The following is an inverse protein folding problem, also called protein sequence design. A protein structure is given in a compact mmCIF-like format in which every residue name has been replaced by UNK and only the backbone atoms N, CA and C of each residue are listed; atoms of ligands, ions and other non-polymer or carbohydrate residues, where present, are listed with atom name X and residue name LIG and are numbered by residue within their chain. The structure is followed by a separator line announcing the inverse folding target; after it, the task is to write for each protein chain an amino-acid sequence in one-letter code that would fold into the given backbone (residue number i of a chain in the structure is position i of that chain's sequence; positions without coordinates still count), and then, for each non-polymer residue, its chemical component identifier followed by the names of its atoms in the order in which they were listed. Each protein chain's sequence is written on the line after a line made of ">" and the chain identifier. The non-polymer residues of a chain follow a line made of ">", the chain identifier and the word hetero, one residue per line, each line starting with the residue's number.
data_IF_521477981057
#
_entry.id   IF_521477981057
#
_cell.length_a   1.000
_cell.length_b   1.000
_cell.length_c   1.000
_cell.angle_alpha   90.00
_cell.angle_beta   90.00
_cell.angle_gamma   90.00
#
_symmetry.space_group_name_H-M   'P 1'
#
loop_
_entity.id
_entity.type
_entity.pdbx_description
1 polymer ?
#
# COMPACT_ATOMS: atom_id res chain seq x y z
N UNK A 1 15.95 -22.79 -28.14
CA UNK A 1 15.53 -23.15 -26.30
C UNK A 1 14.11 -23.09 -26.36
N UNK A 2 13.81 -23.99 -26.35
CA UNK A 2 12.15 -23.95 -26.32
C UNK A 2 11.89 -23.16 -24.54
N UNK A 3 11.22 -22.33 -24.87
CA UNK A 3 10.96 -21.00 -23.59
C UNK A 3 9.51 -22.51 -22.79
N UNK A 4 9.50 -22.51 -21.56
CA UNK A 4 8.95 -23.89 -21.15
C UNK A 4 7.14 -23.30 -21.30
N UNK A 5 6.46 -24.23 -21.74
CA UNK A 5 5.06 -24.09 -21.78
C UNK A 5 4.65 -23.05 -20.29
N UNK A 6 5.24 -23.08 -19.29
CA UNK A 6 4.90 -22.50 -18.16
C UNK A 6 5.62 -20.74 -17.96
N UNK A 7 6.62 -20.83 -18.78
CA UNK A 7 7.55 -19.44 -18.88
C UNK A 7 6.77 -18.94 -19.52
N UNK A 8 5.61 -19.33 -20.98
CA UNK A 8 5.19 -18.45 -21.19
C UNK A 8 3.57 -17.87 -21.07
N UNK A 9 3.41 -18.98 -19.98
CA UNK A 9 1.45 -18.93 -19.06
C UNK A 9 2.17 -17.76 -18.08
N UNK A 10 3.58 -18.15 -17.28
CA UNK A 10 4.07 -16.79 -16.99
C UNK A 10 3.88 -15.87 -17.20
N UNK A 11 4.65 -15.56 -18.38
CA UNK A 11 4.54 -14.02 -19.37
C UNK A 11 2.90 -13.44 -19.54
N UNK A 12 1.60 -14.80 -19.99
CA UNK A 12 0.51 -14.32 -19.85
C UNK A 12 -0.39 -13.69 -18.84
N UNK A 13 0.26 -14.64 -17.76
CA UNK A 13 -0.34 -14.11 -16.05
C UNK A 13 0.13 -12.61 -16.01
N UNK A 14 1.51 -12.75 -15.89
CA UNK A 14 2.12 -11.31 -15.61
C UNK A 14 1.39 -10.02 -16.46
N UNK A 15 1.69 -10.19 -18.02
CA UNK A 15 1.24 -9.09 -18.53
C UNK A 15 -0.47 -9.14 -18.23
N UNK A 16 -1.10 -10.03 -18.10
CA UNK A 16 -2.74 -10.14 -17.99
C UNK A 16 -3.28 -8.85 -16.46
N UNK A 17 -2.19 -9.65 -14.89
CA UNK A 17 -2.01 -8.79 -13.90
C UNK A 17 -1.87 -7.32 -14.11
N UNK A 18 -0.79 -7.06 -14.71
CA UNK A 18 -0.16 -5.45 -14.81
C UNK A 18 -1.15 -4.39 -15.81
N UNK A 19 -2.01 -5.41 -16.87
CA UNK A 19 -3.20 -4.79 -17.45
C UNK A 19 -3.96 -4.37 -16.48
N UNK A 20 -4.13 -4.29 -15.22
CA UNK A 20 -5.43 -4.17 -14.58
C UNK A 20 -4.29 -3.45 -13.42
N UNK A 21 -3.47 -3.73 -13.41
CA UNK A 21 -2.57 -3.01 -12.11
C UNK A 21 -1.19 -2.21 -12.99
N UNK A 22 -1.23 -1.64 -13.52
CA UNK A 22 -0.05 -0.78 -13.65
C UNK A 22 0.98 -0.01 -12.66
N UNK A 23 -0.10 0.56 -11.88
CA UNK A 23 0.95 0.81 -10.78
C UNK A 23 1.50 0.03 -9.74
N UNK A 24 1.10 -1.23 -9.83
CA UNK A 24 2.26 -2.72 -9.11
C UNK A 24 3.59 -3.04 -10.15
N UNK A 25 3.34 -2.80 -10.99
CA UNK A 25 4.46 -2.96 -11.98
C UNK A 25 5.47 -2.06 -11.86
N UNK A 26 5.04 -1.01 -11.90
CA UNK A 26 5.87 0.54 -11.49
C UNK A 26 6.29 -0.09 -9.80
N UNK A 27 5.88 -0.25 -9.06
CA UNK A 27 6.19 -0.48 -7.76
C UNK A 27 7.36 -1.84 -7.66
N UNK A 28 7.13 -2.73 -8.87
CA UNK A 28 8.03 -3.96 -8.85
C UNK A 28 9.16 -3.11 -9.98
N UNK A 29 9.41 -1.95 -10.49
CA UNK A 29 10.73 -1.27 -10.97
C UNK A 29 10.33 -1.89 -12.74
N UNK A 30 9.23 -2.21 -13.18
CA UNK A 30 8.99 -2.46 -14.39
C UNK A 30 8.65 -0.60 -14.99
N UNK A 31 9.83 -0.41 -15.39
CA UNK A 31 9.44 1.32 -15.93
C UNK A 31 8.86 1.48 -17.07
N UNK A 32 8.67 0.08 -17.74
CA UNK A 32 7.32 0.50 -19.28
C UNK A 32 6.18 0.58 -19.59
N UNK A 33 5.61 0.46 -17.68
CA UNK A 33 4.10 0.94 -17.15
C UNK A 33 4.61 2.06 -16.57
N UNK A 34 5.35 2.70 -16.86
CA UNK A 34 5.31 3.74 -16.29
C UNK A 34 4.27 5.06 -16.86
N UNK A 35 3.87 6.04 -15.91
CA UNK A 35 2.57 6.61 -16.39
C UNK A 35 1.29 6.25 -16.77
N UNK A 36 1.38 4.65 -16.79
CA UNK A 36 -0.03 4.45 -16.75
C UNK A 36 -1.16 3.80 -16.22
N UNK A 37 -2.43 3.97 -17.16
CA UNK A 37 -3.60 3.80 -15.65
C UNK A 37 -4.20 2.47 -16.78
N UNK A 38 -5.18 1.70 -15.85
CA UNK A 38 -5.57 0.82 -16.34
C UNK A 38 -7.00 0.72 -17.15
N UNK A 39 -7.51 0.15 -18.05
CA UNK A 39 -9.11 0.36 -19.07
C UNK A 39 -9.63 -0.14 -17.85
N UNK A 40 -10.41 0.70 -16.80
CA UNK A 40 -11.45 0.11 -15.98
C UNK A 40 -12.81 0.56 -16.82
N UNK A 41 -13.47 0.76 -17.64
CA UNK A 41 -14.62 1.35 -18.67
C UNK A 41 -14.90 -0.67 -18.34
N UNK A 42 -17.03 -0.78 -18.56
CA UNK A 42 -17.36 -1.68 -18.32
C UNK A 42 -16.96 -2.94 -18.90
N UNK A 43 -16.43 -2.04 -20.67
CA UNK A 43 -16.24 -3.35 -21.39
C UNK A 43 -13.98 -3.77 -20.97
N UNK A 44 -13.47 -2.79 -20.83
CA UNK A 44 -12.03 -3.09 -20.63
C UNK A 44 -12.39 -4.50 -18.87
N UNK A 45 -12.89 -4.09 -18.30
CA UNK A 45 -13.05 -5.01 -16.96
C UNK A 45 -13.39 -6.59 -17.16
N UNK A 46 -14.69 -6.43 -18.35
CA UNK A 46 -15.18 -7.54 -18.37
C UNK A 46 -14.15 -8.48 -19.50
N UNK A 47 -13.68 -7.90 -20.23
CA UNK A 47 -12.42 -8.59 -20.87
C UNK A 47 -11.25 -9.03 -20.40
N UNK A 48 -10.94 -8.28 -19.52
CA UNK A 48 -9.81 -8.62 -18.57
C UNK A 48 -10.14 -9.53 -17.55
N UNK A 49 -11.51 -9.88 -16.94
CA UNK A 49 -12.25 -10.94 -16.63
C UNK A 49 -12.10 -12.04 -17.37
N UNK A 50 -12.83 -11.77 -18.58
CA UNK A 50 -13.00 -12.97 -19.49
C UNK A 50 -11.78 -14.41 -19.01
N UNK A 51 -10.25 -13.04 -19.82
CA UNK A 51 -8.83 -13.43 -19.54
C UNK A 51 -8.44 -14.01 -18.54
N UNK A 52 -8.92 -13.30 -17.56
CA UNK A 52 -7.95 -13.82 -16.26
C UNK A 52 -8.72 -15.06 -15.74
N UNK A 53 -10.23 -15.42 -16.02
CA UNK A 53 -10.69 -16.17 -16.02
C UNK A 53 -10.02 -17.73 -16.85
N UNK A 54 -10.18 -17.52 -17.46
CA UNK A 54 -9.12 -18.06 -18.76
C UNK A 54 -7.70 -18.84 -18.19
N UNK A 55 -7.02 -17.68 -18.21
CA UNK A 55 -5.72 -17.88 -17.69
C UNK A 55 -5.69 -18.87 -16.24
N UNK A 56 -6.45 -18.63 -15.11
CA UNK A 56 -6.42 -19.41 -13.44
C UNK A 56 -7.10 -20.41 -14.27
N UNK A 57 -7.80 -21.30 -15.02
CA UNK A 57 -8.08 -22.37 -15.58
C UNK A 57 -7.17 -23.16 -16.52
N UNK A 58 -5.99 -22.32 -16.95
CA UNK A 58 -5.08 -23.11 -17.72
C UNK A 58 -4.10 -22.91 -16.64
N UNK A 59 -3.24 -22.21 -15.42
CA UNK A 59 -2.55 -22.36 -14.29
C UNK A 59 -3.09 -23.68 -13.62
N UNK A 60 -4.28 -23.98 -13.08
CA UNK A 60 -4.45 -25.13 -12.34
C UNK A 60 -4.68 -26.36 -13.44
N UNK A 61 -4.67 -26.36 -14.65
CA UNK A 61 -4.84 -27.57 -15.48
C UNK A 61 -3.08 -27.91 -16.17
N UNK A 62 -2.77 -26.77 -15.84
CA UNK A 62 -1.04 -27.05 -16.76
C UNK A 62 -0.04 -27.14 -15.40
N UNK A 63 -0.38 -27.28 -14.09
CA UNK A 63 0.68 -27.47 -13.40
C UNK A 63 0.80 -28.68 -12.71
N UNK A 64 0.37 -29.72 -13.15
CA UNK A 64 0.78 -31.30 -12.95
C UNK A 64 1.71 -31.68 -13.50
N UNK A 65 2.82 -32.59 -12.74
CA UNK A 65 3.69 -33.45 -12.47
C UNK A 65 5.08 -32.14 -12.87
N UNK A 66 4.89 -31.07 -12.64
CA UNK A 66 5.95 -29.72 -11.92
C UNK A 66 6.66 -30.53 -11.01
N UNK A 67 7.91 -30.05 -11.17
CA UNK A 67 8.54 -29.95 -9.81
C UNK A 67 8.49 -28.85 -8.61
N UNK A 68 8.88 -29.08 -7.81
CA UNK A 68 8.29 -28.57 -6.12
C UNK A 68 8.71 -26.58 -6.67
N UNK A 69 9.62 -26.80 -7.30
CA UNK A 69 9.73 -25.22 -7.42
C UNK A 69 8.43 -24.06 -8.51
N UNK A 70 8.76 -25.13 -9.82
CA UNK A 70 7.71 -24.62 -10.53
C UNK A 70 6.29 -24.65 -9.89
N UNK A 71 6.13 -25.65 -9.02
CA UNK A 71 4.78 -25.94 -8.32
C UNK A 71 3.94 -24.65 -7.86
N UNK A 72 4.90 -24.14 -6.76
CA UNK A 72 5.35 -22.85 -6.58
C UNK A 72 4.98 -21.58 -7.05
N UNK A 73 5.71 -21.49 -7.86
CA UNK A 73 5.48 -20.55 -9.09
C UNK A 73 4.08 -20.29 -9.37
N UNK A 74 3.28 -21.37 -10.19
CA UNK A 74 1.88 -21.93 -10.49
C UNK A 74 1.08 -21.59 -9.11
N UNK A 75 1.24 -22.00 -8.27
CA UNK A 75 0.67 -21.34 -6.87
C UNK A 75 0.40 -19.76 -6.60
N UNK A 76 1.77 -19.28 -6.71
CA UNK A 76 1.70 -17.91 -7.06
C UNK A 76 0.68 -16.89 -7.83
N UNK A 77 0.72 -17.69 -9.00
CA UNK A 77 -0.08 -17.26 -10.28
C UNK A 77 -1.34 -17.36 -10.16
N UNK A 78 -1.58 -18.49 -9.07
CA UNK A 78 -2.95 -19.21 -9.24
C UNK A 78 -3.92 -18.24 -7.99
N UNK A 79 -2.92 -17.55 -7.24
CA UNK A 79 -3.33 -16.80 -5.84
C UNK A 79 -3.76 -15.56 -6.44
N UNK A 80 -2.70 -15.09 -7.36
CA UNK A 80 -2.56 -13.37 -7.86
C UNK A 80 -3.99 -13.29 -8.71
N UNK A 81 -3.88 -14.21 -9.11
CA UNK A 81 -5.37 -14.20 -10.20
C UNK A 81 -6.72 -14.29 -9.59
N UNK A 82 -6.88 -15.25 -8.35
CA UNK A 82 -8.23 -15.80 -7.18
C UNK A 82 -8.10 -14.23 -6.67
N UNK A 83 -7.28 -13.49 -6.54
CA UNK A 83 -7.73 -12.56 -5.64
C UNK A 83 -8.17 -11.15 -6.40
N UNK A 84 -7.59 -11.10 -7.51
CA UNK A 84 -7.43 -9.67 -8.74
C UNK A 84 -9.22 -10.14 -9.25
N UNK A 85 -9.51 -11.20 -9.32
CA UNK A 85 -11.23 -12.49 -9.72
C UNK A 85 -11.73 -11.80 -8.70
N UNK A 86 -11.50 -12.06 -7.31
CA UNK A 86 -12.55 -11.76 -6.09
C UNK A 86 -12.59 -10.80 -6.13
N UNK A 87 -11.77 -9.66 -6.28
CA UNK A 87 -11.99 -8.27 -6.06
C UNK A 87 -12.38 -7.38 -7.31
N UNK A 88 -12.71 -7.71 -8.35
CA UNK A 88 -13.48 -7.08 -9.33
C UNK A 88 -15.07 -8.25 -9.19
N UNK A 89 -14.96 -9.09 -9.27
CA UNK A 89 -16.64 -10.06 -9.35
C UNK A 89 -17.05 -10.23 -8.41
N UNK A 90 -16.69 -10.58 -6.83
CA UNK A 90 -17.19 -11.00 -5.57
C UNK A 90 -17.03 -9.74 -5.06
N UNK A 91 -16.45 -8.80 -4.49
CA UNK A 91 -15.90 -7.68 -4.15
C UNK A 91 -17.01 -6.56 -4.83
N UNK A 92 -17.22 -6.63 -6.01
CA UNK A 92 -17.24 -5.21 -6.97
C UNK A 92 -16.56 -4.14 -6.80
N UNK A 93 -15.73 -4.41 -6.36
CA UNK A 93 -14.37 -3.62 -6.27
C UNK A 93 -14.82 -1.96 -6.99
N UNK A 94 -14.73 -2.27 -8.12
CA UNK A 94 -14.85 -1.11 -8.76
C UNK A 94 -16.46 -0.33 -9.00
N UNK A 95 -17.61 -1.38 -8.36
CA UNK A 95 -18.39 -0.35 -8.13
C UNK A 95 -19.03 -0.03 -6.81
N UNK A 96 -18.27 -0.32 -5.56
CA UNK A 96 -18.78 -0.12 -4.51
C UNK A 96 -17.49 0.56 -3.89
N UNK A 97 -16.19 0.84 -3.95
CA UNK A 97 -14.60 1.22 -3.76
C UNK A 97 -14.07 1.98 -4.32
N UNK A 98 -14.48 3.71 -4.20
CA UNK A 98 -13.86 4.75 -4.56
C UNK A 98 -12.55 4.54 -4.70
N UNK A 99 -12.30 4.28 -3.24
CA UNK A 99 -10.75 4.38 -2.83
C UNK A 99 -9.72 3.35 -3.86
N UNK A 100 -10.38 3.11 -4.33
CA UNK A 100 -9.47 2.24 -5.64
C UNK A 100 -8.81 2.57 -6.61
N UNK A 101 -9.67 3.92 -6.66
CA UNK A 101 -9.77 4.31 -8.03
C UNK A 101 -8.74 5.84 -7.52
N UNK A 102 -8.85 6.70 -6.05
CA UNK A 102 -8.00 7.83 -5.57
C UNK A 102 -6.43 7.04 -5.52
N UNK A 103 -6.44 5.93 -5.18
CA UNK A 103 -4.92 5.08 -4.90
C UNK A 103 -4.21 5.02 -6.53
N UNK A 104 -5.15 5.51 -7.36
CA UNK A 104 -3.86 5.33 -8.34
C UNK A 104 -3.83 6.52 -9.20
N UNK A 105 -4.22 7.45 -8.44
CA UNK A 105 -3.77 8.83 -8.68
C UNK A 105 -2.45 9.71 -8.55
N UNK A 106 -2.07 8.92 -7.00
CA UNK A 106 -0.65 9.50 -6.46
C UNK A 106 0.27 9.39 -7.50
N UNK A 107 1.27 10.17 -7.64
CA UNK A 107 2.21 10.80 -8.71
C UNK A 107 3.46 10.03 -7.85
N UNK A 108 3.24 9.79 -6.27
CA UNK A 108 4.64 9.59 -5.50
C UNK A 108 5.81 8.42 -6.04
N UNK A 109 4.90 7.18 -6.81
CA UNK A 109 6.46 6.62 -7.53
C UNK A 109 6.85 6.90 -8.20
N UNK A 110 6.82 7.87 -8.71
CA UNK A 110 7.58 8.64 -9.86
C UNK A 110 8.87 9.33 -9.21
N UNK A 111 8.26 10.15 -8.16
CA UNK A 111 8.70 11.23 -6.92
C UNK A 111 9.87 11.16 -6.26
N UNK A 112 9.53 10.02 -5.56
CA UNK A 112 10.18 9.53 -4.33
C UNK A 112 11.61 8.85 -4.45
N UNK A 113 11.43 8.11 -5.74
CA UNK A 113 13.03 7.75 -5.88
C UNK A 113 13.55 7.95 -6.84
N UNK A 114 15.29 8.44 -7.35
CA UNK A 114 15.50 8.75 -8.46
C UNK A 114 15.96 7.80 -9.37
N UNK A 115 15.26 6.65 -9.64
CA UNK A 115 15.34 5.71 -10.70
C UNK A 115 15.69 5.98 -11.76
N UNK A 116 15.62 6.75 -12.21
CA UNK A 116 15.89 7.84 -13.62
C UNK A 116 15.85 9.04 -13.31
N UNK A 117 16.66 9.71 -14.82
CA UNK A 117 17.02 11.30 -14.70
C UNK A 117 15.60 11.84 -14.73
N UNK A 118 15.47 13.50 -13.88
CA UNK A 118 14.42 13.75 -13.59
C UNK A 118 13.46 14.20 -14.98
N UNK A 119 13.82 14.37 -15.96
CA UNK A 119 13.39 14.46 -17.22
C UNK A 119 12.45 13.29 -17.55
N UNK A 120 12.66 12.32 -17.66
CA UNK A 120 12.33 10.89 -17.83
C UNK A 120 11.00 10.42 -17.08
N UNK A 121 11.90 10.73 -15.30
CA UNK A 121 10.84 10.51 -14.24
C UNK A 121 9.42 11.59 -14.21
N UNK A 122 9.50 13.06 -14.21
CA UNK A 122 8.63 13.95 -14.63
C UNK A 122 7.63 13.77 -16.09
N UNK A 123 8.33 13.50 -17.25
CA UNK A 123 7.99 12.55 -18.29
C UNK A 123 6.74 11.81 -18.05
N UNK A 124 7.32 10.65 -17.04
CA UNK A 124 5.86 9.51 -16.67
C UNK A 124 5.13 10.37 -15.93
N UNK A 125 5.24 11.09 -15.14
CA UNK A 125 4.37 12.31 -14.37
C UNK A 125 3.44 12.68 -14.94
N UNK A 126 3.67 13.23 -16.57
CA UNK A 126 2.83 13.98 -17.47
C UNK A 126 1.84 13.09 -18.10
N UNK A 127 2.28 11.75 -18.43
CA UNK A 127 2.11 11.00 -19.16
C UNK A 127 1.10 10.10 -17.98
N UNK A 128 1.32 10.38 -16.79
CA UNK A 128 -0.06 9.34 -15.49
C UNK A 128 -0.63 10.70 -15.82
N UNK A 129 -0.46 12.07 -15.25
CA UNK A 129 -1.77 13.32 -15.09
C UNK A 129 -2.72 13.40 -16.96
N UNK A 130 -2.06 13.17 -17.70
CA UNK A 130 -2.58 13.41 -18.73
C UNK A 130 -3.46 12.35 -19.34
N UNK A 131 -3.66 11.26 -18.59
CA UNK A 131 -5.07 9.67 -18.42
C UNK A 131 -5.82 10.04 -17.06
N UNK A 132 -5.84 11.20 -16.08
CA UNK A 132 -6.51 11.36 -15.34
C UNK A 132 -7.99 11.50 -15.50
N UNK A 133 -8.31 12.46 -16.36
CA UNK A 133 -9.39 13.09 -16.48
C UNK A 133 -10.16 11.56 -17.43
N UNK A 134 -9.23 10.95 -18.04
CA UNK A 134 -10.31 9.91 -19.14
C UNK A 134 -10.80 8.84 -17.88
N UNK A 135 -9.55 8.76 -16.81
CA UNK A 135 -9.45 7.58 -16.11
C UNK A 135 -10.92 7.73 -15.11
N UNK A 136 -10.58 8.64 -14.41
CA UNK A 136 -12.12 9.27 -13.58
C UNK A 136 -13.73 9.51 -14.00
N UNK A 137 -13.60 9.87 -15.29
CA UNK A 137 -14.42 9.59 -16.37
C UNK A 137 -15.22 8.47 -16.41
N UNK A 138 -14.34 7.08 -16.55
CA UNK A 138 -14.18 5.87 -16.17
C UNK A 138 -15.01 5.38 -14.88
N UNK A 139 -14.27 5.77 -13.85
CA UNK A 139 -14.53 5.32 -12.43
C UNK A 139 -15.69 6.04 -12.15
N UNK A 140 -16.21 7.43 -12.40
CA UNK A 140 -17.39 7.62 -12.06
C UNK A 140 -18.77 6.69 -12.80
N UNK A 141 -18.61 6.08 -13.84
CA UNK A 141 -19.72 5.39 -14.72
C UNK A 141 -19.77 4.13 -13.82
N UNK A 142 -18.44 4.04 -13.59
CA UNK A 142 -18.57 2.33 -12.49
C UNK A 142 -19.17 2.32 -11.46
N UNK A 143 -19.62 3.41 -10.34
CA UNK A 143 -19.80 3.57 -8.82
C UNK A 143 -21.36 3.13 -9.06
N UNK A 144 -21.48 2.38 -8.55
CA UNK A 144 -23.22 2.43 -7.60
C UNK A 144 -23.83 3.51 -7.03
N UNK A 145 -25.15 3.87 -7.16
CA UNK A 145 -25.57 4.58 -6.44
C UNK A 145 -25.83 5.04 -5.27
N UNK A 146 -25.52 4.36 -4.16
CA UNK A 146 -25.32 3.63 -3.23
C UNK A 146 -23.93 3.46 -2.92
N UNK A 147 -23.12 4.34 -1.64
CA UNK A 147 -21.60 3.67 -1.40
C UNK A 147 -21.72 4.18 0.29
N UNK A 148 -20.52 3.46 0.97
CA UNK A 148 -20.12 2.98 2.21
C UNK A 148 -19.68 4.88 2.27
N UNK A 149 -19.84 5.18 3.40
CA UNK A 149 -20.09 6.93 3.62
C UNK A 149 -18.10 6.43 3.69
N UNK A 150 -17.58 5.17 5.05
CA UNK A 150 -16.21 5.36 5.34
C UNK A 150 -15.31 5.03 4.08
N UNK A 151 -15.37 4.74 3.19
CA UNK A 151 -14.89 4.49 2.32
C UNK A 151 -15.03 5.68 0.97
N UNK A 152 -15.97 6.19 1.09
CA UNK A 152 -15.71 7.78 0.36
C UNK A 152 -14.88 8.72 1.20
N UNK A 153 -15.25 8.27 2.37
CA UNK A 153 -14.28 9.79 3.00
C UNK A 153 -12.50 8.82 3.11
N UNK A 154 -12.36 7.98 3.47
CA UNK A 154 -10.76 7.41 2.29
C UNK A 154 -10.50 8.19 1.35
N UNK A 155 -11.57 8.03 0.00
CA UNK A 155 -11.07 7.98 -0.77
C UNK A 155 -11.02 9.51 -1.05
N UNK A 156 -11.84 10.17 -0.80
CA UNK A 156 -11.67 12.28 -0.41
C UNK A 156 -10.57 12.52 0.06
N UNK A 157 -10.41 12.00 1.01
CA UNK A 157 -8.86 12.43 2.21
C UNK A 157 -7.77 11.69 0.94
N UNK A 158 -7.65 10.80 0.23
CA UNK A 158 -6.36 10.30 -0.11
C UNK A 158 -6.44 11.47 -1.44
N UNK A 159 -7.73 11.89 -2.37
CA UNK A 159 -7.61 12.55 -3.57
C UNK A 159 -6.75 14.08 -2.80
N UNK A 160 -7.55 14.39 -1.45
CA UNK A 160 -6.90 15.83 -0.88
C UNK A 160 -5.31 15.31 -0.74
N UNK A 161 -4.74 14.37 -0.38
CA UNK A 161 -3.07 14.51 -0.43
C UNK A 161 -2.69 14.23 -1.14
N UNK A 162 -3.43 13.75 -2.70
CA UNK A 162 -2.74 13.59 -4.13
C UNK A 162 -2.62 15.28 -4.39
N UNK A 163 -3.57 15.99 -4.05
CA UNK A 163 -3.38 17.58 -4.70
C UNK A 163 -2.81 18.53 -4.10
N UNK A 164 -2.41 17.89 -3.18
CA UNK A 164 -1.25 18.61 -1.79
C UNK A 164 0.17 18.11 -1.98
N UNK A 165 0.12 17.18 -2.37
CA UNK A 165 1.42 16.30 -3.22
C UNK A 165 1.76 17.04 -4.42
N UNK A 166 1.03 17.16 -5.22
CA UNK A 166 1.37 17.78 -6.88
C UNK A 166 1.49 19.21 -6.57
N UNK A 167 0.99 19.88 -5.35
CA UNK A 167 1.15 21.47 -5.49
C UNK A 167 2.69 21.26 -4.78
N UNK A 168 2.72 20.09 -3.81
CA UNK A 168 3.91 20.40 -2.82
C UNK A 168 5.26 20.07 -3.73
N UNK A 169 5.09 18.31 -3.35
CA UNK A 169 6.68 17.94 -3.98
C UNK A 169 6.96 17.43 -5.45
N UNK A 170 5.63 17.48 -5.57
CA UNK A 170 6.05 16.74 -7.62
C UNK A 170 6.15 18.50 -8.23
N UNK A 171 5.95 19.39 -7.79
CA UNK A 171 5.85 20.76 -8.33
C UNK A 171 7.28 20.97 -8.11
N UNK A 172 8.01 20.62 -6.68
CA UNK A 172 9.58 21.05 -6.34
C UNK A 172 10.03 19.95 -7.31
N UNK A 173 9.85 18.79 -7.46
CA UNK A 173 10.43 17.81 -8.28
C UNK A 173 10.62 18.58 -9.78
N UNK A 174 9.30 18.59 -10.47
CA UNK A 174 9.21 19.20 -11.68
C UNK A 174 9.98 20.55 -11.60
N UNK A 175 10.55 21.07 -11.49
CA UNK A 175 11.19 22.34 -10.97
C UNK A 175 12.92 22.62 -11.24
N UNK A 176 13.30 20.88 -11.25
CA UNK A 176 14.45 20.44 -11.72
C UNK A 176 14.48 19.69 -12.90
N UNK A 177 13.31 19.68 -13.82
CA UNK A 177 13.30 19.26 -15.15
C UNK A 177 13.27 19.97 -16.10
N UNK A 178 14.09 19.88 -17.29
CA UNK A 178 13.85 20.78 -18.47
C UNK A 178 12.72 22.05 -18.80
N UNK A 179 12.87 22.91 -19.49
CA UNK A 179 11.70 24.31 -19.23
C UNK A 179 10.47 22.97 -20.35
N UNK A 180 10.44 22.82 -20.99
CA UNK A 180 9.85 21.53 -21.97
C UNK A 180 9.27 20.60 -21.30
N UNK A 181 9.60 19.90 -20.35
CA UNK A 181 9.11 18.96 -19.99
C UNK A 181 8.49 19.46 -18.26
N UNK A 182 8.58 20.60 -17.76
CA UNK A 182 8.12 21.16 -16.73
C UNK A 182 7.08 22.05 -17.09
N UNK A 183 6.52 22.69 -18.43
CA UNK A 183 5.70 23.26 -19.02
C UNK A 183 4.98 22.45 -19.06
N UNK A 184 5.11 21.03 -19.97
CA UNK A 184 4.04 20.29 -19.67
C UNK A 184 3.72 19.46 -18.59
N UNK A 185 4.45 19.15 -17.33
CA UNK A 185 3.45 19.25 -16.16
C UNK A 185 2.77 20.25 -15.95
N UNK A 186 2.85 21.57 -15.84
CA UNK A 186 2.01 22.12 -15.27
C UNK A 186 0.43 21.96 -16.15
N UNK A 187 1.11 22.13 -18.02
CA UNK A 187 -0.23 21.93 -18.31
C UNK A 187 -1.27 20.85 -17.51
N UNK A 188 -0.83 19.42 -17.69
CA UNK A 188 -1.33 18.33 -17.38
C UNK A 188 -1.93 18.21 -15.59
N UNK A 189 -1.14 19.07 -15.11
CA UNK A 189 -0.93 19.53 -13.62
C UNK A 189 -2.98 19.79 -13.32
N UNK A 190 -2.98 21.03 -14.38
CA UNK A 190 -4.16 21.54 -14.46
C UNK A 190 -5.92 21.09 -14.40
N UNK A 191 -5.28 19.96 -15.62
CA UNK A 191 -6.48 19.44 -16.20
C UNK A 191 -6.54 17.75 -15.01
N UNK A 192 -5.63 17.56 -14.51
CA UNK A 192 -5.41 16.21 -13.71
C UNK A 192 -6.26 17.12 -12.68
N UNK A 193 -6.04 18.22 -11.76
CA UNK A 193 -6.45 18.81 -10.66
C UNK A 193 -8.05 19.24 -10.59
N UNK A 194 -8.33 19.39 -11.80
CA UNK A 194 -10.06 20.11 -12.45
C UNK A 194 -10.63 18.69 -12.26
N UNK A 195 -10.33 17.48 -12.38
CA UNK A 195 -11.12 16.37 -12.68
C UNK A 195 -11.26 15.87 -11.67
N UNK A 196 -10.03 15.31 -10.65
CA UNK A 196 -9.72 14.80 -8.98
C UNK A 196 -10.78 15.76 -8.44
N UNK A 197 -10.89 17.42 -8.16
CA UNK A 197 -11.91 18.36 -7.80
C UNK A 197 -13.27 17.99 -7.80
N UNK A 198 -13.79 17.47 -9.14
CA UNK A 198 -14.71 17.02 -9.42
C UNK A 198 -15.20 15.58 -9.04
N UNK A 199 -14.72 14.79 -9.30
CA UNK A 199 -14.69 13.56 -9.06
C UNK A 199 -14.94 13.39 -7.62
N UNK A 200 -14.26 14.20 -6.59
CA UNK A 200 -14.47 14.11 -5.12
C UNK A 200 -15.57 14.79 -4.57
N UNK A 201 -16.38 15.82 -5.38
CA UNK A 201 -17.34 16.70 -5.53
C UNK A 201 -18.68 15.71 -5.79
N UNK A 202 -18.37 14.80 -6.35
CA UNK A 202 -19.59 13.91 -7.32
C UNK A 202 -19.92 12.54 -6.35
N UNK A 203 -18.76 12.30 -5.91
CA UNK A 203 -18.54 11.29 -4.68
C UNK A 203 -19.70 11.70 -3.49
N UNK A 204 -19.86 13.09 -3.35
CA UNK A 204 -20.79 13.63 -2.64
C UNK A 204 -21.93 14.27 -2.61
N UNK A 205 -22.27 14.21 -3.85
CA UNK A 205 -23.15 14.80 -4.87
C UNK A 205 -24.15 13.77 -5.02
N UNK A 206 -23.51 13.14 -6.10
CA UNK A 206 -24.42 12.42 -7.34
C UNK A 206 -24.27 10.92 -6.40
N UNK A 207 -24.12 10.54 -5.11
CA UNK A 207 -24.21 9.62 -4.73
C UNK A 207 -24.91 9.55 -3.22
N UNK A 208 -25.86 8.23 -2.78
CA UNK A 208 -26.36 7.96 -1.36
C UNK A 208 -25.10 7.47 -0.51
N UNK A 209 -25.67 8.00 0.48
CA UNK A 209 -24.14 7.95 1.53
C UNK A 209 -24.67 6.38 2.65
N UNK A 210 -24.34 5.31 2.94
CA UNK A 210 -24.79 4.61 3.92
C UNK A 210 -23.53 4.37 4.92
N UNK A 211 -24.09 3.92 6.36
CA UNK A 211 -23.15 3.39 7.24
C UNK A 211 -23.01 2.09 6.63
N UNK A 212 -23.96 1.16 6.17
CA UNK A 212 -22.95 -0.43 6.03
C UNK A 212 -22.16 -0.58 5.51
N UNK A 213 -21.32 -1.29 5.76
CA UNK A 213 -19.72 -1.43 4.77
C UNK A 213 -19.55 -3.13 4.77
N UNK A 214 -20.57 -3.87 5.74
CA UNK A 214 -20.58 -5.15 5.81
C UNK A 214 -19.88 -5.84 4.41
N UNK A 215 -19.12 -6.60 4.09
CA UNK A 215 -19.36 -7.83 3.12
C UNK A 215 -20.30 -8.76 3.28
N UNK A 216 -20.76 -9.37 4.14
CA UNK A 216 -20.90 -10.29 4.28
C UNK A 216 -20.40 -11.61 4.34
N UNK A 217 -21.26 -13.15 5.16
CA UNK A 217 -20.85 -14.10 5.81
C UNK A 217 -19.94 -14.62 4.70
N UNK A 218 -20.46 -15.05 3.39
CA UNK A 218 -19.94 -15.99 1.89
C UNK A 218 -19.13 -14.95 1.31
N UNK A 219 -19.09 -13.57 1.21
CA UNK A 219 -17.46 -12.80 0.74
C UNK A 219 -16.52 -12.97 1.94
N UNK A 220 -16.74 -13.06 2.89
CA UNK A 220 -16.02 -13.00 4.05
C UNK A 220 -15.14 -13.96 4.05
N UNK A 221 -15.86 -15.57 3.75
CA UNK A 221 -14.99 -16.22 3.94
C UNK A 221 -14.30 -16.88 2.90
N UNK A 222 -14.56 -16.04 1.79
CA UNK A 222 -14.08 -16.35 0.06
C UNK A 222 -12.72 -15.42 0.70
N UNK A 223 -12.61 -13.99 1.35
CA UNK A 223 -11.82 -12.89 1.32
C UNK A 223 -10.78 -13.73 2.62
N UNK A 224 -10.80 -14.81 3.30
CA UNK A 224 -10.16 -15.59 4.09
C UNK A 224 -9.56 -16.73 2.81
N UNK A 225 -10.14 -16.93 2.12
CA UNK A 225 -9.09 -17.73 1.52
C UNK A 225 -8.63 -17.50 0.25
N UNK A 226 -8.77 -16.28 -0.37
CA UNK A 226 -7.78 -15.64 -1.48
C UNK A 226 -7.05 -14.54 -0.51
N UNK A 227 -6.87 -14.15 0.47
CA UNK A 227 -5.99 -13.46 0.99
C UNK A 227 -4.74 -14.40 1.63
N UNK A 228 -5.58 -15.28 2.76
CA UNK A 228 -4.80 -15.79 3.46
C UNK A 228 -4.45 -17.10 3.32
N UNK A 229 -4.93 -17.73 2.43
CA UNK A 229 -5.56 -19.52 2.39
C UNK A 229 -5.97 -20.30 3.50
N UNK A 230 -6.96 -19.44 4.33
CA UNK A 230 -7.25 -19.53 5.29
C UNK A 230 -8.87 -20.45 5.04
N UNK A 231 -8.54 -21.86 5.10
CA UNK A 231 -10.29 -22.44 4.63
C UNK A 231 -10.74 -23.12 5.74
N UNK A 232 -10.58 -22.70 6.99
CA UNK A 232 -11.35 -22.55 8.10
C UNK A 232 -12.82 -21.79 8.02
N UNK A 233 -14.05 -22.54 8.89
CA UNK A 233 -15.45 -21.65 8.82
C UNK A 233 -14.48 -20.27 9.86
N UNK A 234 -15.73 -18.88 8.73
CA UNK A 234 -15.58 -17.46 9.39
C UNK A 234 -15.55 -17.83 11.29
N UNK A 235 -16.30 -18.33 11.51
CA UNK A 235 -16.66 -18.73 12.48
C UNK A 235 -15.87 -19.75 13.80
N UNK A 236 -15.41 -20.55 12.72
CA UNK A 236 -13.37 -20.76 13.78
C UNK A 236 -12.48 -20.17 13.88
N UNK A 237 -12.70 -19.56 13.27
CA UNK A 237 -11.40 -18.37 12.89
C UNK A 237 -11.84 -17.19 14.12
N UNK A 238 -12.52 -16.70 14.05
CA UNK A 238 -13.16 -15.83 15.11
C UNK A 238 -13.12 -16.45 16.19
N UNK A 239 -13.63 -17.32 16.55
CA UNK A 239 -13.21 -18.33 17.73
C UNK A 239 -12.10 -18.23 18.24
N UNK A 240 -11.21 -18.20 17.29
CA UNK A 240 -9.90 -18.53 17.83
C UNK A 240 -8.86 -16.99 17.59
N UNK A 241 -9.70 -15.93 17.50
CA UNK A 241 -9.37 -14.95 17.60
C UNK A 241 -10.04 -14.31 19.10
N UNK A 242 -10.97 -14.63 19.30
CA UNK A 242 -11.38 -14.01 20.73
C UNK A 242 -10.46 -14.78 21.76
N UNK A 243 -10.37 -16.37 21.82
CA UNK A 243 -9.54 -16.84 22.39
C UNK A 243 -7.97 -15.97 22.69
N UNK A 244 -7.32 -16.25 21.57
CA UNK A 244 -6.02 -15.28 21.35
C UNK A 244 -6.18 -14.00 22.02
N UNK A 245 -7.08 -13.44 22.00
CA UNK A 245 -7.47 -12.24 22.61
C UNK A 245 -7.19 -12.11 24.43
N UNK A 246 -8.19 -13.14 24.39
CA UNK A 246 -8.44 -13.40 26.12
C UNK A 246 -7.21 -13.94 26.60
N UNK A 247 -6.50 -14.69 25.92
CA UNK A 247 -4.91 -15.15 26.33
C UNK A 247 -4.01 -13.86 26.78
N UNK A 248 -4.23 -12.88 25.39
CA UNK A 248 -2.91 -11.55 26.08
C UNK A 248 -3.51 -10.56 26.60
N UNK A 249 -4.89 -10.51 26.92
CA UNK A 249 -5.26 -9.17 27.84
C UNK A 249 -5.45 -10.14 28.76
N UNK A 250 -5.42 -11.34 29.58
CA UNK A 250 -5.03 -11.91 30.40
C UNK A 250 -3.21 -11.92 30.88
N UNK A 251 -2.61 -12.13 30.17
CA UNK A 251 -0.83 -12.13 29.97
C UNK A 251 -0.77 -10.33 30.30
N UNK A 252 -1.45 -9.49 29.76
CA UNK A 252 -1.29 -8.30 29.61
C UNK A 252 -1.45 -7.50 31.22
N UNK A 253 -2.58 -8.31 32.14
CA UNK A 253 -3.49 -8.01 33.05
C UNK A 253 -2.45 -8.54 34.01
N UNK A 254 -1.42 -9.68 34.17
CA UNK A 254 -0.99 -10.78 34.83
C UNK A 254 0.52 -9.62 34.95
N UNK A 255 1.12 -9.17 33.80
CA UNK A 255 2.54 -8.20 33.69
C UNK A 255 2.05 -6.79 34.81
N UNK A 256 0.60 -6.55 34.34
CA UNK A 256 0.90 -5.21 35.11
C UNK A 256 0.71 -5.18 36.35
N UNK A 257 0.15 -5.89 37.25
CA UNK A 257 0.33 -6.58 38.71
C UNK A 257 1.74 -6.59 38.88
N UNK A 258 2.56 -7.10 38.19
CA UNK A 258 3.96 -7.83 38.24
C UNK A 258 5.21 -6.86 38.32
N UNK A 259 4.39 -5.25 37.35
CA UNK A 259 5.22 -3.93 37.62
C UNK A 259 5.20 -3.44 38.57
N UNK A 260 3.94 -3.50 39.34
CA UNK A 260 3.61 -2.78 40.29
C UNK A 260 1.69 -3.10 40.80
N UNK A 261 1.80 -3.23 42.43
CA UNK A 261 0.86 -4.02 42.69
C UNK A 261 -0.24 -2.93 42.83
N UNK A 262 -1.78 -3.43 42.15
CA UNK A 262 -2.86 -2.61 41.57
C UNK A 262 -3.01 -1.50 40.14
N UNK A 263 -1.34 -1.74 39.49
CA UNK A 263 -1.74 -1.26 38.26
C UNK A 263 -2.66 -2.01 37.06
N UNK A 264 -2.74 -0.91 36.64
CA UNK A 264 -3.83 -1.63 35.64
C UNK A 264 -2.75 -1.71 34.24
N UNK A 265 -3.37 -2.43 33.02
CA UNK A 265 -2.70 -2.41 31.97
C UNK A 265 -2.56 -0.99 31.46
N UNK A 266 -4.12 0.11 31.84
CA UNK A 266 -3.88 1.24 30.92
C UNK A 266 -2.68 2.10 31.65
N UNK A 267 -3.23 1.80 33.23
CA UNK A 267 -1.81 3.33 33.38
C UNK A 267 -0.58 2.48 33.58
N UNK A 268 -0.18 1.82 33.13
CA UNK A 268 0.86 1.08 32.40
C UNK A 268 1.27 1.14 31.08
N UNK A 269 0.73 1.15 29.91
CA UNK A 269 0.57 2.25 28.69
C UNK A 269 0.69 3.57 29.06
N UNK A 270 -0.03 4.07 29.37
CA UNK A 270 0.38 5.69 29.76
C UNK A 270 1.27 5.79 29.88
N UNK A 271 2.23 5.38 31.24
CA UNK A 271 3.41 5.71 31.56
C UNK A 271 4.17 4.70 30.43
N UNK A 272 4.56 3.91 29.50
CA UNK A 272 5.00 4.07 28.29
C UNK A 272 4.91 5.01 27.69
N UNK A 273 3.92 5.39 27.36
CA UNK A 273 3.37 6.63 26.25
C UNK A 273 3.92 7.97 26.69
N UNK A 274 4.31 7.90 27.65
CA UNK A 274 4.92 9.48 28.52
C UNK A 274 6.37 9.87 27.64
N UNK A 275 7.04 8.42 27.62
CA UNK A 275 8.39 8.77 26.98
C UNK A 275 8.24 8.88 25.17
N UNK A 276 7.98 9.79 24.77
CA UNK A 276 8.30 10.14 23.43
C UNK A 276 8.84 10.90 22.63
N UNK A 277 9.08 11.13 21.52
CA UNK A 277 10.50 12.38 20.66
C UNK A 277 9.32 13.03 20.57
N UNK A 278 9.87 14.48 20.63
CA UNK A 278 9.02 15.90 20.20
C UNK A 278 8.93 15.79 18.71
N UNK A 279 7.61 16.45 18.17
CA UNK A 279 7.89 16.64 16.69
C UNK A 279 8.75 16.79 15.96
N UNK A 280 9.31 17.35 15.89
CA UNK A 280 10.23 17.74 15.26
C UNK A 280 11.67 16.96 15.18
N UNK A 281 11.72 15.85 15.98
CA UNK A 281 12.55 15.09 16.51
C UNK A 281 12.34 13.41 15.45
N UNK A 282 11.21 13.37 15.65
CA UNK A 282 10.44 12.29 15.19
C UNK A 282 11.23 11.22 14.57
N UNK A 283 11.07 12.06 13.28
CA UNK A 283 11.99 11.38 12.20
C UNK A 283 13.24 10.93 12.39
N UNK A 284 14.55 11.51 12.89
CA UNK A 284 15.56 11.74 13.22
C UNK A 284 15.81 11.14 14.32
N UNK A 285 15.13 10.76 15.82
CA UNK A 285 15.36 9.92 16.59
C UNK A 285 14.43 7.75 16.24
N UNK A 286 13.84 8.51 15.17
CA UNK A 286 13.34 7.20 14.71
C UNK A 286 14.55 6.44 13.97
N UNK A 287 15.45 7.26 13.38
CA UNK A 287 16.14 6.71 12.67
C UNK A 287 17.49 6.16 13.17
N UNK A 288 17.57 7.05 14.50
CA UNK A 288 19.19 6.54 15.16
C UNK A 288 18.46 5.23 15.68
N UNK A 289 17.25 5.17 16.14
CA UNK A 289 16.66 4.03 17.17
C UNK A 289 16.83 2.94 15.79
N UNK A 290 17.02 2.86 14.13
CA UNK A 290 16.44 2.30 13.41
C UNK A 290 18.52 1.75 13.42
N UNK A 291 18.96 2.36 13.62
CA UNK A 291 20.53 2.32 13.49
C UNK A 291 21.08 1.37 14.59
N UNK A 292 20.62 1.76 16.05
CA UNK A 292 20.95 0.78 17.54
C UNK A 292 20.25 -0.82 16.66
N UNK A 293 19.07 -0.97 15.99
CA UNK A 293 18.25 -1.78 16.33
C UNK A 293 19.31 -2.91 15.10
N UNK A 294 19.76 -2.46 13.97
CA UNK A 294 20.33 -2.74 12.81
C UNK A 294 22.05 -3.67 14.06
N UNK A 295 22.53 -2.60 14.60
CA UNK A 295 23.65 -2.87 15.07
C UNK A 295 23.58 -3.96 16.22
N UNK A 296 22.03 -3.97 16.81
CA UNK A 296 22.12 -5.24 17.86
C UNK A 296 22.09 -6.34 17.58
N UNK A 297 21.45 -6.17 15.86
CA UNK A 297 20.90 -7.24 15.19
C UNK A 297 22.17 -8.13 14.48
N UNK A 298 23.43 -7.34 14.38
CA UNK A 298 24.47 -8.17 14.01
C UNK A 298 25.68 -8.56 14.87
N UNK A 299 25.10 -7.67 16.26
CA UNK A 299 26.27 -7.83 17.49
C UNK A 299 25.52 -9.17 18.01
N UNK A 300 24.73 -9.74 18.09
CA UNK A 300 23.91 -10.84 18.33
C UNK A 300 24.03 -11.64 17.22
N UNK A 301 24.16 -11.73 16.16
CA UNK A 301 24.28 -12.83 15.06
C UNK A 301 22.57 -13.74 14.60
N UNK A 302 21.29 -12.17 14.99
CA UNK A 302 20.34 -13.25 14.43
C UNK A 302 19.92 -13.44 12.96
N UNK A 303 20.08 -12.34 12.29
CA UNK A 303 20.12 -12.65 10.84
C UNK A 303 21.28 -11.80 10.14
N UNK A 304 21.13 -12.32 8.73
CA UNK A 304 22.38 -11.90 8.26
C UNK A 304 21.47 -10.37 7.53
N UNK A 305 22.23 -9.28 7.62
CA UNK A 305 22.13 -8.03 7.15
C UNK A 305 22.52 -8.19 5.85
N UNK A 306 22.44 -8.10 4.67
CA UNK A 306 23.87 -7.76 3.63
C UNK A 306 24.83 -6.46 3.62
N UNK A 307 25.64 -6.65 3.32
CA UNK A 307 26.50 -5.36 3.13
C UNK A 307 26.26 -4.11 2.24
N UNK A 308 26.12 -2.87 2.66
CA UNK A 308 25.26 -1.67 1.54
C UNK A 308 23.77 -1.81 1.31
N UNK A 309 23.31 -2.40 2.16
CA UNK A 309 21.64 -1.95 2.91
C UNK A 309 22.00 -0.84 3.35
N UNK A 310 20.73 0.27 2.72
CA UNK A 310 20.05 1.33 2.48
C UNK A 310 18.97 1.63 2.71
N UNK A 311 18.59 2.14 3.78
CA UNK A 311 17.27 2.39 4.65
C UNK A 311 17.28 3.72 5.38
N UNK A 312 16.24 4.93 4.68
CA UNK A 312 16.39 6.05 5.61
C UNK A 312 14.94 6.38 5.52
N UNK A 313 14.73 6.53 6.99
CA UNK A 313 13.54 7.59 7.40
C UNK A 313 12.99 8.43 7.03
N UNK A 314 12.12 8.63 6.59
CA UNK A 314 11.58 9.91 5.74
C UNK A 314 10.25 10.22 6.43
N UNK A 315 9.74 11.44 6.44
CA UNK A 315 7.96 11.77 6.58
C UNK A 315 6.83 10.66 5.81
N UNK A 316 6.00 10.07 5.81
CA UNK A 316 4.88 9.71 5.57
C UNK A 316 4.84 10.85 3.97
N UNK A 317 4.25 10.52 2.59
CA UNK A 317 3.82 10.93 1.95
C UNK A 317 2.66 11.61 1.87
N UNK A 318 1.65 13.13 1.35
CA UNK A 318 0.69 13.36 2.12
C UNK A 318 -0.61 12.82 1.78
N UNK A 319 -0.68 11.87 0.57
CA UNK A 319 -1.55 11.20 0.22
C UNK A 319 -2.00 9.89 1.17
N UNK A 320 -0.61 9.24 1.81
CA UNK A 320 -0.73 7.97 2.72
C UNK A 320 -1.45 8.16 3.99
N UNK A 321 -0.57 9.62 4.60
CA UNK A 321 -0.92 9.99 5.89
C UNK A 321 -2.20 9.50 6.56
N UNK A 322 -3.41 10.06 5.69
CA UNK A 322 -4.86 9.72 6.45
C UNK A 322 -5.09 8.47 6.71
N UNK A 323 -4.24 7.54 6.19
CA UNK A 323 -4.53 5.25 6.30
C UNK A 323 -3.34 4.56 6.69
N UNK A 324 -2.06 5.80 6.98
CA UNK A 324 -0.67 5.03 7.32
C UNK A 324 -0.01 5.43 8.76
N UNK A 325 0.21 5.35 9.76
CA UNK A 325 1.46 5.15 10.69
C UNK A 325 2.63 5.26 10.47
N UNK A 326 2.75 4.20 9.63
CA UNK A 326 4.26 3.83 9.39
C UNK A 326 4.24 3.26 7.98
N UNK A 327 5.28 3.15 7.67
CA UNK A 327 5.30 1.81 6.68
C UNK A 327 6.63 1.98 5.86
N UNK A 328 7.06 0.61 4.95
CA UNK A 328 8.55 0.36 4.38
C UNK A 328 7.17 0.27 2.96
N UNK A 329 8.47 1.22 2.43
CA UNK A 329 8.69 1.39 0.62
C UNK A 329 10.09 0.99 0.55
N UNK A 330 10.07 -0.43 0.05
CA UNK A 330 11.19 -1.36 -0.61
C UNK A 330 11.72 -0.84 -2.11
N UNK A 331 13.06 -0.50 -2.48
CA UNK A 331 12.95 -1.23 -4.03
C UNK A 331 12.15 -2.17 -4.88
N UNK A 332 12.01 -2.35 -5.80
CA UNK A 332 11.01 -3.45 -6.62
C UNK A 332 12.22 -4.10 -6.81
N UNK A 333 12.04 -5.53 -7.23
CA UNK A 333 13.27 -6.44 -7.62
C UNK A 333 13.82 -6.04 -9.35
N UNK A 334 12.90 -5.42 -9.72
CA UNK A 334 13.23 -4.54 -11.34
C UNK A 334 14.05 -3.74 -11.60
N UNK A 335 14.19 -2.73 -10.02
CA UNK A 335 15.22 -1.77 -10.05
C UNK A 335 16.68 -2.29 -10.08
N UNK A 336 17.38 -0.60 -10.61
CA UNK A 336 18.62 -0.68 -10.92
C UNK A 336 19.68 -0.75 -8.87
N UNK A 337 20.51 -1.42 -8.70
CA UNK A 337 21.35 -1.35 -7.88
C UNK A 337 21.20 0.19 -7.20
N UNK A 338 21.00 -0.01 -6.09
CA UNK A 338 21.72 1.25 -5.17
C UNK A 338 20.53 2.15 -4.55
N UNK A 339 19.83 1.90 -5.11
CA UNK A 339 18.15 2.61 -4.83
C UNK A 339 17.75 2.27 -3.10
N UNK A 340 17.72 3.30 -2.05
CA UNK A 340 17.32 2.65 -0.88
C UNK A 340 15.78 2.81 -0.36
N UNK A 341 15.89 1.76 0.31
CA UNK A 341 14.41 1.73 1.37
C UNK A 341 14.09 3.14 1.51
N UNK A 342 12.78 3.01 2.18
CA UNK A 342 12.41 4.48 2.48
C UNK A 342 10.98 3.65 3.24
N UNK A 343 11.81 4.40 4.71
CA UNK A 343 10.97 4.35 6.10
C UNK A 343 10.16 5.17 6.23
N UNK A 344 9.09 5.20 5.72
CA UNK A 344 8.15 6.35 6.17
C UNK A 344 7.31 6.21 7.91
N UNK A 345 7.28 7.60 8.21
CA UNK A 345 6.66 7.80 9.43
C UNK A 345 5.63 8.78 9.32
N UNK A 346 4.38 8.91 10.00
CA UNK A 346 3.81 9.97 9.80
C UNK A 346 3.91 11.03 10.53
N UNK A 347 4.73 12.13 10.37
CA UNK A 347 4.20 13.56 11.51
C UNK A 347 2.79 13.66 11.95
N UNK A 348 2.45 14.33 13.34
CA UNK A 348 1.35 15.10 13.26
C UNK A 348 1.51 16.03 12.46
N UNK A 349 0.40 16.38 11.86
CA UNK A 349 -0.29 17.38 10.69
C UNK A 349 -0.23 18.89 11.80
N UNK A 350 0.43 19.82 10.86
CA UNK A 350 0.16 21.22 11.31
C UNK A 350 -0.66 21.95 11.67
N UNK A 351 -1.81 21.55 11.54
CA UNK A 351 -3.18 21.39 11.43
C UNK A 351 -4.15 21.26 12.70
N UNK A 352 -3.58 20.01 13.00
CA UNK A 352 -4.01 19.81 13.96
C UNK A 352 -3.40 20.43 15.93
N UNK A 353 -4.69 20.28 16.47
CA UNK A 353 -4.76 20.94 17.83
C UNK A 353 -3.68 20.18 18.39
N UNK A 354 -2.85 21.09 19.67
CA UNK A 354 -2.38 20.44 21.01
C UNK A 354 -2.25 19.28 21.27
N UNK A 355 -3.49 18.59 21.45
CA UNK A 355 -3.83 17.55 22.20
C UNK A 355 -3.77 16.65 21.29
N UNK A 356 -4.59 16.86 19.99
CA UNK A 356 -4.47 15.74 19.05
C UNK A 356 -2.79 15.40 18.30
N UNK A 357 -2.12 16.58 18.54
CA UNK A 357 -0.53 16.22 18.33
C UNK A 357 0.19 15.89 19.53
N UNK A 358 -0.44 15.63 20.65
CA UNK A 358 0.45 15.47 21.79
C UNK A 358 0.20 13.77 21.99
N UNK A 359 -1.23 13.31 21.50
CA UNK A 359 -1.42 12.14 21.20
C UNK A 359 -1.43 11.11 20.46
N UNK A 360 -0.65 11.90 19.11
CA UNK A 360 -0.19 11.22 18.54
C UNK A 360 1.58 10.93 18.56
N UNK A 361 1.58 11.48 19.43
CA UNK A 361 3.28 11.40 20.03
C UNK A 361 3.37 10.30 20.83
N UNK A 362 2.47 10.46 21.75
CA UNK A 362 2.04 9.64 23.00
C UNK A 362 1.97 7.85 21.96
N UNK A 363 1.39 7.99 20.59
CA UNK A 363 0.87 6.63 20.16
C UNK A 363 2.44 6.13 19.83
N UNK A 364 3.46 7.06 18.89
CA UNK A 364 4.37 7.07 18.61
C UNK A 364 5.78 7.20 19.49
N UNK A 365 5.51 6.79 21.04
CA UNK A 365 6.79 6.83 22.08
C UNK A 365 7.20 5.31 21.48
N UNK A 366 8.90 5.76 22.05
CA UNK A 366 9.52 5.04 21.93
C UNK A 366 9.98 3.45 21.32
N UNK A 367 9.08 3.03 22.54
CA UNK A 367 8.96 1.71 22.70
C UNK A 367 8.19 1.12 21.25
N UNK A 368 7.02 1.89 21.12
CA UNK A 368 6.00 1.74 20.28
C UNK A 368 6.85 1.84 18.67
N UNK A 369 7.97 2.96 18.57
CA UNK A 369 8.43 3.10 17.18
C UNK A 369 9.73 2.23 16.96
N UNK A 370 10.02 1.48 18.47
CA UNK A 370 11.10 -0.07 18.08
C UNK A 370 10.64 -1.02 17.68
N UNK A 371 8.99 -1.69 17.96
CA UNK A 371 8.36 -2.05 17.53
C UNK A 371 7.82 -2.11 16.38
N UNK A 372 7.80 -0.84 15.76
CA UNK A 372 7.34 -0.82 14.42
C UNK A 372 8.62 -0.73 13.59
N UNK A 373 9.85 -0.29 14.06
CA UNK A 373 10.93 -0.44 13.06
C UNK A 373 11.45 -1.89 12.75
N UNK A 374 11.16 -2.62 13.89
CA UNK A 374 11.05 -3.97 13.87
C UNK A 374 10.27 -4.83 13.04
N UNK A 375 9.08 -4.51 12.60
CA UNK A 375 8.02 -4.78 11.76
C UNK A 375 8.28 -4.16 10.75
N UNK A 376 8.33 -2.86 10.06
CA UNK A 376 8.42 -2.54 9.21
C UNK A 376 10.06 -2.70 8.07
N UNK A 377 10.84 -2.61 9.00
CA UNK A 377 12.32 -2.89 8.36
C UNK A 377 13.51 -3.98 9.00
N UNK A 378 13.88 -3.76 10.18
CA UNK A 378 14.35 -4.93 10.47
C UNK A 378 14.14 -5.72 11.94
N UNK A 379 14.24 -6.99 11.81
CA UNK A 379 13.90 -8.41 11.09
C UNK A 379 13.06 -8.19 10.21
N UNK A 380 12.08 -7.31 10.17
CA UNK A 380 10.39 -7.17 9.39
C UNK A 380 10.47 -7.28 8.10
N UNK A 381 9.84 -6.32 7.54
CA UNK A 381 9.06 -6.02 5.43
C UNK A 381 10.41 -6.26 4.92
N UNK A 382 11.18 -4.72 5.17
CA UNK A 382 12.30 -4.78 4.43
C UNK A 382 13.03 -6.12 4.18
N UNK A 383 13.75 -6.51 5.62
CA UNK A 383 14.64 -7.86 5.50
C UNK A 383 13.90 -9.08 4.55
N UNK A 384 12.95 -9.00 4.91
CA UNK A 384 11.80 -10.38 4.70
C UNK A 384 12.33 -10.02 2.83
N UNK A 385 11.68 -8.87 2.34
CA UNK A 385 11.91 -8.40 0.97
C UNK A 385 13.71 -8.70 0.52
N UNK A 386 14.54 -8.25 1.45
CA UNK A 386 15.67 -8.51 0.46
C UNK A 386 16.04 -9.95 0.46
N UNK A 387 15.29 -11.52 1.18
CA UNK A 387 15.65 -12.51 1.11
C UNK A 387 14.66 -13.28 -0.08
N UNK A 388 13.89 -12.37 -0.38
CA UNK A 388 12.81 -12.86 -1.74
C UNK A 388 13.58 -12.69 -2.64
N UNK A 389 13.74 -14.19 -3.55
CA UNK A 389 14.16 -14.52 -4.35
C UNK A 389 12.92 -14.17 -5.96
#
# INVERSE_FOLDING_TARGET
>A
MLVSRLDKLEEEVFNQVFKLSPRQAVMLGLHDYDGLLPDISPGGLKAWTDKAVGLLDRVRSESHGLDKDRRLDALCMETMLERMLFDVQDLRGYATRPNIYSLQLSVTPYISREYAPVDARIGAVNKHLARVPGFLDQASRNLDETLAQSIVDVATKQVQGVLRDLDGNATQEAGKASAAVRKEFESSKREAVLAMGSFTEDLSEEHSLSTDFALGRERFQKLLWVNDRINKPVEEVLAMGLQDLESNLKALRELAEKIGPGQTVASVIDGIQENHPLAHRLIDETAEGLRDLELWLREHDLISIPAGTRVRVVPTPQHMRATTTAAMSSPGPFEKEGLEGLYYVTPPEDSWDAKTREEWLRHLNYVTLKDISIHEVFPGHYTHRMFQR
#
